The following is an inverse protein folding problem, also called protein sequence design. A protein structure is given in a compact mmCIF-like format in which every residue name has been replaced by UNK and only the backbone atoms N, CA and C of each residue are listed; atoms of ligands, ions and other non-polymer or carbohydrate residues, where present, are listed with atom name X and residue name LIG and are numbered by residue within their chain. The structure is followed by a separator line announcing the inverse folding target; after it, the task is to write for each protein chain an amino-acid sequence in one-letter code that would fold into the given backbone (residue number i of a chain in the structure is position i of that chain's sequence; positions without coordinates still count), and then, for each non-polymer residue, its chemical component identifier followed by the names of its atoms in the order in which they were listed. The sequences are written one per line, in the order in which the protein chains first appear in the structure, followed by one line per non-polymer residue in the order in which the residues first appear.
data_IF_641145060832
#
_entry.id   IF_641145060832
#
_cell.length_a   1.000
_cell.length_b   1.000
_cell.length_c   1.000
_cell.angle_alpha   90.00
_cell.angle_beta   90.00
_cell.angle_gamma   90.00
#
_symmetry.space_group_name_H-M   'P 1'
#
loop_
_entity.id
_entity.type
_entity.pdbx_description
1 polymer ?
#
# COMPACT_ATOMS: atom_id res chain seq x y z
N UNK A 1 17.84 -13.64 -15.18
CA UNK A 1 17.93 -12.84 -13.86
C UNK A 1 17.82 -11.64 -14.49
N UNK A 2 18.23 -10.72 -15.51
CA UNK A 2 17.73 -9.33 -15.33
C UNK A 2 16.56 -8.83 -16.22
N UNK A 3 15.62 -9.93 -16.75
CA UNK A 3 14.64 -10.24 -17.62
C UNK A 3 13.37 -9.25 -16.57
N UNK A 4 13.48 -9.77 -15.81
CA UNK A 4 12.37 -9.34 -14.32
C UNK A 4 12.81 -7.69 -14.00
N UNK A 5 13.82 -6.93 -14.48
CA UNK A 5 14.17 -6.18 -13.99
C UNK A 5 13.99 -4.95 -15.03
N UNK A 6 13.64 -5.14 -16.55
CA UNK A 6 13.59 -4.49 -17.23
C UNK A 6 12.26 -4.13 -17.73
N UNK A 7 11.35 -4.33 -17.05
CA UNK A 7 9.98 -3.67 -17.36
C UNK A 7 9.91 -2.19 -17.60
N UNK A 8 8.69 -1.45 -18.60
CA UNK A 8 9.11 -0.12 -18.77
C UNK A 8 8.83 0.69 -17.39
N UNK A 9 9.23 1.78 -17.45
CA UNK A 9 8.79 2.76 -16.27
C UNK A 9 7.85 3.32 -16.85
N UNK A 10 6.61 3.38 -16.36
CA UNK A 10 5.24 3.77 -16.55
C UNK A 10 5.28 4.26 -15.35
N UNK A 11 4.31 6.03 -15.52
CA UNK A 11 3.96 6.19 -14.25
C UNK A 11 2.85 5.75 -12.91
N UNK A 12 2.85 5.84 -12.05
CA UNK A 12 2.10 5.74 -10.99
C UNK A 12 0.66 5.89 -11.15
N UNK A 13 -0.27 4.40 -11.25
CA UNK A 13 -1.54 4.89 -11.33
C UNK A 13 -2.37 5.64 -10.19
N UNK A 14 -1.52 5.31 -8.89
CA UNK A 14 -2.02 5.95 -7.27
C UNK A 14 -0.98 6.50 -7.05
N UNK A 15 -1.30 7.74 -6.95
CA UNK A 15 0.06 8.63 -6.10
C UNK A 15 0.12 8.51 -4.68
N UNK A 16 1.65 8.16 -4.24
CA UNK A 16 1.91 8.27 -2.73
C UNK A 16 1.11 8.66 -1.96
N UNK A 17 0.45 9.98 -2.29
CA UNK A 17 -0.19 11.37 -1.59
C UNK A 17 -1.79 11.10 -1.37
N UNK A 18 -2.31 10.38 -2.08
CA UNK A 18 -3.43 10.16 -2.17
C UNK A 18 -3.78 8.88 -0.89
N UNK A 19 -2.56 8.01 -0.73
CA UNK A 19 -3.09 6.86 0.36
C UNK A 19 -3.40 7.22 1.54
N UNK A 20 -2.97 8.34 2.38
CA UNK A 20 -3.32 8.64 3.63
C UNK A 20 -5.01 9.52 2.87
N UNK A 21 -5.16 10.04 2.42
CA UNK A 21 -6.19 10.83 2.04
C UNK A 21 -7.78 9.43 1.94
N UNK A 22 -7.54 8.49 1.30
CA UNK A 22 -8.34 7.26 1.43
C UNK A 22 -8.59 6.30 2.53
N UNK A 23 -7.40 6.04 2.93
CA UNK A 23 -6.77 5.24 4.19
C UNK A 23 -7.19 5.83 5.36
N UNK A 24 -7.11 7.14 5.39
CA UNK A 24 -6.98 7.59 6.93
C UNK A 24 -7.98 8.89 6.73
N UNK A 25 -8.41 9.68 5.71
CA UNK A 25 -9.04 10.72 6.22
C UNK A 25 -10.58 10.52 6.02
N UNK A 26 -11.12 9.81 4.93
CA UNK A 26 -12.38 8.54 4.54
C UNK A 26 -12.82 8.07 5.65
N UNK A 27 -11.87 7.45 6.61
CA UNK A 27 -12.31 6.40 7.36
C UNK A 27 -13.01 7.33 8.28
N UNK A 28 -11.98 8.27 8.66
CA UNK A 28 -12.58 9.57 10.26
C UNK A 28 -13.83 10.22 9.29
N UNK A 29 -14.26 10.64 8.69
CA UNK A 29 -15.33 10.78 7.72
C UNK A 29 -16.26 9.96 7.98
N UNK A 30 -16.21 8.96 7.86
CA UNK A 30 -17.58 7.36 8.20
C UNK A 30 -18.04 7.44 9.44
N UNK A 31 -16.34 7.88 10.79
CA UNK A 31 -16.59 7.71 12.09
C UNK A 31 -17.39 9.35 12.47
N UNK A 32 -17.41 9.98 12.20
CA UNK A 32 -18.07 11.37 12.03
C UNK A 32 -19.58 10.89 11.83
N UNK A 33 -19.87 10.51 10.69
CA UNK A 33 -21.07 10.40 10.57
C UNK A 33 -21.45 9.59 11.70
N UNK A 34 -20.88 8.37 11.82
CA UNK A 34 -21.75 7.16 12.47
C UNK A 34 -22.00 8.36 14.27
N UNK A 35 -21.15 9.30 14.46
CA UNK A 35 -20.79 9.80 15.73
C UNK A 35 -22.37 10.64 15.44
N UNK A 36 -22.11 11.29 14.26
CA UNK A 36 -23.16 12.42 14.16
C UNK A 36 -24.52 12.15 14.48
N UNK A 37 -24.99 10.62 14.22
CA UNK A 37 -26.26 9.54 14.24
C UNK A 37 -26.26 9.08 15.92
N UNK A 38 -25.25 8.48 16.26
CA UNK A 38 -25.38 7.77 17.66
C UNK A 38 -24.86 8.38 18.89
N UNK A 39 -24.01 9.51 18.55
CA UNK A 39 -23.72 10.63 19.80
C UNK A 39 -22.72 9.99 20.70
N UNK A 40 -22.10 8.87 20.35
CA UNK A 40 -21.14 7.86 21.18
C UNK A 40 -19.33 8.49 21.07
N UNK A 41 -19.15 9.28 21.39
CA UNK A 41 -18.10 10.33 21.60
C UNK A 41 -16.77 8.76 22.35
N UNK A 42 -17.03 8.09 23.46
CA UNK A 42 -16.28 6.89 23.22
C UNK A 42 -16.39 5.99 21.83
N UNK A 43 -16.76 5.76 21.12
CA UNK A 43 -17.17 5.08 19.88
C UNK A 43 -16.06 6.10 18.51
N UNK A 44 -16.35 7.21 18.56
CA UNK A 44 -15.38 7.76 17.98
C UNK A 44 -13.81 7.89 18.28
N UNK A 45 -13.80 8.23 19.65
CA UNK A 45 -12.26 8.19 20.28
C UNK A 45 -11.68 6.69 19.73
N UNK A 46 -12.48 5.68 20.42
CA UNK A 46 -11.58 3.92 20.16
C UNK A 46 -11.27 4.51 18.59
N UNK A 47 -12.16 4.23 17.35
CA UNK A 47 -12.27 4.27 15.90
C UNK A 47 -10.86 4.83 15.70
N UNK A 48 -11.03 6.54 15.96
CA UNK A 48 -9.42 7.24 15.35
C UNK A 48 -8.36 6.46 16.17
N UNK A 49 -8.21 6.81 17.35
CA UNK A 49 -7.35 5.88 18.12
C UNK A 49 -6.81 5.12 17.31
N UNK A 50 -7.93 3.63 16.91
CA UNK A 50 -7.53 2.24 16.58
C UNK A 50 -6.90 2.20 15.24
N UNK A 51 -7.61 3.65 13.82
CA UNK A 51 -7.45 3.65 13.19
C UNK A 51 -6.11 4.19 12.59
N UNK A 52 -5.21 4.95 13.56
CA UNK A 52 -4.30 5.84 13.44
C UNK A 52 -2.95 4.99 14.35
N UNK A 53 -3.61 3.86 15.72
CA UNK A 53 -2.12 3.06 15.89
C UNK A 53 -2.41 1.98 14.59
N UNK A 54 -3.10 1.21 13.85
CA UNK A 54 -2.60 0.35 12.86
C UNK A 54 -2.09 1.51 11.76
N UNK A 55 -2.23 2.27 11.09
CA UNK A 55 -1.76 3.22 10.02
C UNK A 55 -0.44 3.03 10.73
N UNK A 56 -0.47 3.70 12.11
CA UNK A 56 1.43 4.08 12.52
C UNK A 56 2.32 2.89 12.25
N UNK A 57 1.76 1.71 13.18
CA UNK A 57 2.19 0.14 13.42
C UNK A 57 2.09 -0.07 12.06
N UNK A 58 1.80 -0.14 10.74
CA UNK A 58 2.06 -0.80 9.58
C UNK A 58 3.42 0.30 8.90
N UNK A 59 2.87 1.59 9.20
CA UNK A 59 3.93 2.72 8.11
C UNK A 59 5.51 2.06 8.92
N UNK A 60 5.29 2.20 10.13
CA UNK A 60 6.69 1.65 11.01
C UNK A 60 7.62 0.64 10.25
N UNK A 61 6.47 -0.80 11.01
CA UNK A 61 7.36 -1.68 9.49
C UNK A 61 7.13 -2.15 8.50
N UNK A 62 6.53 -1.37 7.50
CA UNK A 62 6.55 -1.28 6.12
C UNK A 62 8.05 -0.68 6.07
N UNK A 63 8.23 0.61 6.05
CA UNK A 63 9.59 1.38 5.80
C UNK A 63 11.11 0.62 6.85
N UNK A 64 10.49 -0.07 7.55
CA UNK A 64 11.78 -0.31 8.52
C UNK A 64 12.59 -1.50 7.33
N UNK A 65 11.62 -2.41 6.72
CA UNK A 65 11.92 -3.70 6.03
C UNK A 65 12.12 -3.27 4.93
N UNK A 66 11.56 -2.33 4.10
CA UNK A 66 11.80 -1.62 2.66
C UNK A 66 13.37 -0.58 3.14
N UNK A 67 13.65 0.02 4.12
CA UNK A 67 15.19 0.28 4.36
C UNK A 67 16.21 -0.81 4.14
N UNK A 68 15.27 -2.27 5.16
CA UNK A 68 16.69 -3.36 5.24
C UNK A 68 16.69 -4.06 4.42
N UNK A 69 15.50 -4.81 3.55
CA UNK A 69 15.59 -5.04 2.01
C UNK A 69 16.29 -4.75 1.16
N UNK A 70 16.25 -3.63 0.97
CA UNK A 70 16.58 -3.09 -0.40
C UNK A 70 16.77 -3.74 -1.94
N UNK A 71 15.40 -4.30 -2.40
CA UNK A 71 15.25 -5.02 -2.93
C UNK A 71 14.73 -4.63 -4.38
N UNK A 72 15.54 -4.37 -5.52
CA UNK A 72 15.29 -3.52 -6.86
C UNK A 72 13.76 -3.52 -7.59
N UNK A 73 12.92 -2.77 -7.93
CA UNK A 73 11.64 -3.25 -8.84
C UNK A 73 12.06 -3.48 -10.06
N UNK A 74 10.69 -3.97 -10.29
CA UNK A 74 10.53 -4.32 -11.94
C UNK A 74 11.43 -3.73 -12.86
N UNK A 75 10.80 -1.83 -12.61
CA UNK A 75 11.23 -1.43 -13.47
C UNK A 75 13.30 -0.94 -13.37
N UNK A 76 13.46 -1.35 -12.50
CA UNK A 76 15.33 -0.80 -11.87
C UNK A 76 16.17 -0.92 -13.15
N UNK A 77 16.12 -0.93 -14.20
CA UNK A 77 17.14 -1.16 -15.38
C UNK A 77 16.98 0.33 -15.84
N UNK A 78 15.92 0.61 -16.03
CA UNK A 78 15.82 2.10 -16.87
C UNK A 78 15.65 3.10 -16.31
N UNK A 79 15.77 3.07 -14.45
CA UNK A 79 16.15 3.67 -13.53
C UNK A 79 17.45 3.76 -13.37
N UNK A 80 18.55 3.00 -13.76
CA UNK A 80 19.54 3.07 -13.65
C UNK A 80 20.60 3.45 -14.73
N UNK A 81 20.19 2.75 -16.09
CA UNK A 81 20.62 3.18 -17.19
C UNK A 81 19.67 3.79 -18.46
N UNK A 82 18.95 5.54 -17.86
CA UNK A 82 18.35 6.13 -19.09
C UNK A 82 18.40 6.01 -20.76
N UNK A 83 19.89 5.50 -20.57
CA UNK A 83 19.97 5.21 -21.94
C UNK A 83 20.06 3.85 -22.82
N UNK A 84 19.41 3.08 -21.98
CA UNK A 84 19.84 1.78 -21.59
C UNK A 84 21.02 0.79 -22.55
N UNK A 85 21.83 1.91 -22.13
CA UNK A 85 23.44 1.20 -22.29
C UNK A 85 23.94 0.88 -21.16
N UNK A 86 23.85 -0.95 -20.83
CA UNK A 86 24.78 -1.65 -19.08
C UNK A 86 25.91 -0.68 -19.18
N UNK A 87 26.10 -0.37 -18.21
CA UNK A 87 27.98 -0.21 -17.96
C UNK A 87 28.09 -0.60 -16.42
N UNK A 88 29.14 -2.02 -16.77
CA UNK A 88 29.16 -2.84 -15.18
C UNK A 88 30.92 -2.22 -15.09
N UNK A 89 31.23 -2.18 -13.85
CA UNK A 89 32.77 -1.84 -13.32
C UNK A 89 33.46 -3.15 -13.95
N UNK A 90 34.72 -2.91 -14.20
CA UNK A 90 35.61 -3.73 -15.20
C UNK A 90 36.26 -4.70 -13.52
N UNK A 91 36.53 -4.13 -12.34
CA UNK A 91 37.05 -5.14 -11.26
C UNK A 91 36.27 -5.79 -10.35
N UNK A 92 35.11 -5.10 -9.90
CA UNK A 92 34.11 -5.85 -9.16
C UNK A 92 33.16 -6.31 -9.92
N UNK A 93 32.87 -5.99 -11.30
CA UNK A 93 31.50 -6.49 -12.05
C UNK A 93 29.99 -5.60 -11.27
N UNK A 94 30.05 -4.75 -10.24
CA UNK A 94 29.26 -3.80 -10.02
C UNK A 94 28.42 -3.09 -11.25
N UNK A 95 27.05 -2.84 -11.13
CA UNK A 95 26.26 -1.74 -12.32
C UNK A 95 26.92 -0.69 -11.69
N UNK A 96 26.80 0.24 -13.23
CA UNK A 96 27.56 1.47 -12.70
C UNK A 96 26.30 2.29 -13.74
N UNK A 97 24.99 2.82 -12.13
CA UNK A 97 24.42 3.46 -12.59
C UNK A 97 24.81 4.72 -13.15
N UNK A 98 23.78 5.53 -14.24
CA UNK A 98 23.95 6.35 -14.80
C UNK A 98 22.86 7.76 -14.75
N UNK A 99 21.77 7.04 -14.26
CA UNK A 99 20.59 7.71 -13.73
C UNK A 99 20.48 8.68 -12.35
N UNK A 100 19.55 9.34 -11.79
CA UNK A 100 19.58 10.36 -11.02
C UNK A 100 19.87 9.47 -9.71
N UNK A 101 20.44 9.37 -8.57
CA UNK A 101 20.98 8.85 -7.39
C UNK A 101 19.23 8.60 -6.40
N UNK A 102 18.69 10.25 -6.70
CA UNK A 102 17.63 9.84 -5.96
C UNK A 102 16.18 8.54 -6.69
N UNK A 103 16.57 8.84 -7.92
CA UNK A 103 15.51 7.73 -8.48
C UNK A 103 15.85 6.42 -8.51
N UNK A 104 17.32 5.87 -8.67
CA UNK A 104 17.89 4.77 -8.16
C UNK A 104 17.75 4.17 -6.72
N UNK A 105 17.79 5.25 -5.90
CA UNK A 105 17.77 4.68 -4.55
C UNK A 105 16.25 4.22 -4.10
N UNK A 106 15.12 5.22 -5.08
CA UNK A 106 13.82 4.33 -4.70
C UNK A 106 13.56 3.39 -5.74
N UNK A 107 13.93 3.00 -6.36
CA UNK A 107 14.34 1.84 -7.21
C UNK A 107 14.92 0.60 -6.50
N UNK A 108 15.02 0.61 -5.23
CA UNK A 108 15.77 -0.59 -4.44
C UNK A 108 15.00 -0.48 -3.46
N UNK A 109 13.48 0.49 -3.29
CA UNK A 109 12.49 0.29 -2.13
C UNK A 109 11.23 -0.68 -2.60
N UNK A 110 11.44 -1.74 -3.46
CA UNK A 110 10.28 -2.56 -3.93
C UNK A 110 9.69 -3.27 -2.42
N UNK A 111 10.18 -4.22 -1.67
CA UNK A 111 9.52 -4.99 -0.63
C UNK A 111 9.77 -4.50 0.49
N UNK A 112 8.31 -4.05 1.23
CA UNK A 112 6.89 -4.58 0.99
C UNK A 112 6.74 -3.27 0.28
N UNK A 113 5.41 -3.46 -0.35
CA UNK A 113 4.53 -2.61 -1.15
C UNK A 113 4.17 -1.60 0.15
N UNK A 114 4.35 -0.73 0.23
CA UNK A 114 3.86 0.43 0.50
C UNK A 114 2.20 1.12 0.68
N UNK A 115 2.36 1.56 -0.55
CA UNK A 115 0.81 1.60 -0.78
C UNK A 115 -0.36 0.20 -0.52
N UNK A 116 0.37 -0.46 -0.66
CA UNK A 116 -0.80 -1.88 -0.40
C UNK A 116 -0.98 -1.69 0.98
N UNK A 117 -0.09 -1.80 1.91
CA UNK A 117 0.58 -2.04 3.29
C UNK A 117 -0.84 -0.64 3.83
N UNK A 118 0.08 0.54 3.70
CA UNK A 118 -1.11 1.46 4.05
C UNK A 118 -2.95 1.39 4.01
N UNK A 119 -2.79 0.97 2.61
CA UNK A 119 -4.58 1.01 2.26
C UNK A 119 -5.38 -0.03 2.76
N UNK A 120 -4.28 -1.54 3.27
CA UNK A 120 -5.34 -2.57 4.17
C UNK A 120 -5.30 -2.39 5.41
N UNK A 121 -3.97 -1.47 6.15
CA UNK A 121 -4.16 -1.22 7.73
C UNK A 121 -5.78 -0.01 7.33
N UNK A 122 -5.65 1.02 6.64
CA UNK A 122 -6.63 1.85 6.76
C UNK A 122 -8.03 1.08 6.32
N UNK A 123 -8.11 0.70 5.09
CA UNK A 123 -9.37 0.22 4.64
C UNK A 123 -10.00 -1.13 5.50
N UNK A 124 -9.05 -1.84 6.11
CA UNK A 124 -9.09 -2.90 6.24
C UNK A 124 -9.97 -2.95 8.16
N UNK A 125 -9.45 -1.92 8.85
CA UNK A 125 -9.38 -1.27 9.95
C UNK A 125 -11.39 -0.60 9.61
N UNK A 126 -11.15 -0.04 8.77
CA UNK A 126 -13.00 0.30 8.02
C UNK A 126 -13.73 -0.69 8.03
N UNK A 127 -13.32 -1.87 7.46
CA UNK A 127 -13.94 -3.00 7.16
C UNK A 127 -14.45 -3.85 8.24
N UNK A 128 -13.76 -3.63 9.28
CA UNK A 128 -13.87 -4.53 10.49
C UNK A 128 -15.27 -3.54 11.45
N UNK A 129 -14.75 -1.65 11.05
CA UNK A 129 -15.15 -1.17 12.00
C UNK A 129 -16.87 -1.33 11.26
N UNK A 130 -17.13 -1.16 10.24
CA UNK A 130 -18.50 -1.16 9.61
C UNK A 130 -19.41 -2.80 9.62
N UNK A 131 -18.63 -3.66 9.77
CA UNK A 131 -18.77 -4.95 10.33
C UNK A 131 -19.30 -5.30 11.29
N UNK A 132 -18.65 -4.66 12.53
CA UNK A 132 -19.57 -4.33 13.55
C UNK A 132 -20.51 -3.23 13.78
N UNK A 133 -20.56 -2.51 13.21
CA UNK A 133 -21.88 -1.81 13.23
C UNK A 133 -22.82 -2.34 12.43
N UNK A 134 -22.68 -2.35 11.34
CA UNK A 134 -23.92 -3.26 10.45
C UNK A 134 -24.61 -4.32 11.06
N UNK A 135 -23.61 -5.12 12.05
CA UNK A 135 -23.89 -6.20 12.64
C UNK A 135 -24.00 -7.56 11.36
N UNK A 136 -22.79 -7.46 10.82
CA UNK A 136 -23.00 -8.24 9.81
C UNK A 136 -23.20 -10.07 9.57
N UNK A 137 -22.81 -10.39 11.11
CA UNK A 137 -23.05 -11.60 11.36
C UNK A 137 -24.07 -11.84 12.50
N UNK A 138 -25.23 -11.02 12.13
CA UNK A 138 -26.87 -11.45 12.99
C UNK A 138 -27.67 -12.64 12.42
N UNK A 139 -26.78 -13.20 11.61
CA UNK A 139 -27.77 -14.67 11.04
C UNK A 139 -29.14 -14.19 10.32
N UNK A 140 -29.47 -12.67 10.02
CA UNK A 140 -30.58 -12.71 8.94
C UNK A 140 -30.23 -12.68 7.69
N UNK A 141 -28.95 -13.00 6.85
CA UNK A 141 -28.59 -13.01 5.81
C UNK A 141 -28.70 -12.00 4.44
N UNK A 142 -28.66 -10.77 5.09
CA UNK A 142 -28.79 -9.97 4.19
C UNK A 142 -27.03 -9.28 3.35
N UNK A 143 -27.24 -10.28 2.30
CA UNK A 143 -26.12 -9.75 1.12
C UNK A 143 -24.83 -8.55 1.35
N UNK A 144 -26.59 -7.44 1.67
CA UNK A 144 -26.03 -6.35 1.07
C UNK A 144 -24.68 -5.57 2.04
N UNK A 145 -25.51 -5.75 3.68
CA UNK A 145 -24.28 -5.63 4.33
C UNK A 145 -22.62 -6.27 4.05
N UNK A 146 -22.95 -7.27 4.08
CA UNK A 146 -21.46 -7.66 3.90
C UNK A 146 -20.80 -6.82 2.65
N UNK A 147 -21.48 -7.09 1.29
CA UNK A 147 -20.90 -5.99 0.12
C UNK A 147 -20.36 -4.42 0.84
N UNK A 148 -21.70 -4.11 1.24
CA UNK A 148 -21.22 -2.60 1.98
C UNK A 148 -19.53 -2.71 2.96
N UNK A 149 -19.40 -3.75 3.84
CA UNK A 149 -18.13 -3.82 4.46
C UNK A 149 -17.08 -4.45 3.72
N UNK A 150 -17.55 -5.00 2.72
CA UNK A 150 -15.79 -5.73 2.15
C UNK A 150 -15.91 -5.08 0.49
N UNK A 151 -16.58 -3.94 0.87
CA UNK A 151 -15.80 -3.02 -0.60
C UNK A 151 -14.31 -2.08 -0.16
N UNK A 152 -14.28 -1.57 0.90
CA UNK A 152 -13.04 -1.10 1.77
C UNK A 152 -11.98 -1.93 1.28
N UNK A 153 -11.96 -3.25 1.78
CA UNK A 153 -11.16 -4.18 1.28
C UNK A 153 -10.92 -4.03 -0.13
N UNK A 154 -12.18 -4.36 -0.59
CA UNK A 154 -11.85 -4.31 -2.77
C UNK A 154 -11.07 -3.21 -3.10
N UNK A 155 -11.21 -2.30 -2.46
CA UNK A 155 -10.50 -0.99 -2.93
C UNK A 155 -9.03 -0.84 -2.37
N UNK A 156 -8.67 -1.82 -1.26
CA UNK A 156 -7.32 -2.24 -1.12
C UNK A 156 -6.94 -2.74 -1.90
N UNK A 157 -7.46 -3.86 -2.31
CA UNK A 157 -6.69 -5.08 -3.05
C UNK A 157 -6.62 -4.09 -4.80
N UNK A 158 -7.64 -3.85 -4.78
CA UNK A 158 -7.45 -2.60 -6.31
C UNK A 158 -6.11 -1.71 -6.40
N UNK A 159 -6.11 -1.44 -5.58
CA UNK A 159 -4.50 -0.66 -5.28
C UNK A 159 -3.45 -1.41 -5.33
N UNK A 160 -3.62 -2.34 -4.58
CA UNK A 160 -2.08 -3.38 -5.15
C UNK A 160 -1.90 -4.15 -6.02
N UNK A 161 -3.48 -4.42 -6.77
CA UNK A 161 -3.17 -4.79 -8.54
C UNK A 161 -2.60 -3.60 -9.08
N UNK A 162 -2.87 -2.72 -8.63
CA UNK A 162 -2.30 -1.37 -9.57
C UNK A 162 -0.50 -1.25 -9.65
N UNK A 163 -0.81 -1.69 -8.48
CA UNK A 163 1.27 -1.82 -8.46
C UNK A 163 1.85 -2.64 -8.58
N UNK A 164 1.17 -3.70 -8.94
CA UNK A 164 1.88 -4.56 -10.56
C UNK A 164 1.71 -4.03 -11.56
N UNK A 165 0.46 -3.83 -11.98
CA UNK A 165 0.06 -3.48 -13.35
C UNK A 165 0.94 -2.22 -13.91
N UNK A 166 1.17 -1.40 -13.09
CA UNK A 166 2.56 -0.16 -13.48
C UNK A 166 3.59 -0.78 -12.90
N UNK A 167 4.37 -2.12 -12.86
CA UNK A 167 5.22 -2.56 -12.75
C UNK A 167 6.47 -1.82 -11.42
N UNK A 168 5.38 -1.42 -10.50
CA UNK A 168 6.18 -0.59 -9.00
C UNK A 168 6.40 -1.77 -8.17
N UNK A 169 6.08 -2.94 -7.96
CA UNK A 169 6.35 -3.77 -7.21
C UNK A 169 6.09 -5.24 -7.97
N UNK A 170 6.55 -6.53 -7.47
CA UNK A 170 6.51 -7.55 -7.88
C UNK A 170 4.99 -7.99 -6.74
N UNK A 171 4.27 -8.93 -7.60
CA UNK A 171 3.61 -9.41 -6.97
C UNK A 171 3.49 -9.99 -5.12
N UNK A 172 4.82 -10.49 -4.90
CA UNK A 172 5.15 -10.39 -3.41
C UNK A 172 5.71 -9.52 -2.65
N UNK A 173 5.75 -9.07 -3.15
CA UNK A 173 6.17 -7.37 -2.68
C UNK A 173 4.54 -6.76 -2.22
N UNK A 174 3.41 -6.75 -2.44
CA UNK A 174 1.91 -6.63 -2.68
C UNK A 174 0.94 -7.72 -2.11
N UNK A 175 1.89 -9.02 -1.97
CA UNK A 175 0.60 -9.83 -1.24
C UNK A 175 1.42 -9.44 0.27
N UNK A 176 2.73 -9.70 0.15
CA UNK A 176 3.01 -9.17 1.56
C UNK A 176 2.98 -8.38 2.51
N UNK A 177 3.06 -7.14 1.86
CA UNK A 177 2.02 -5.56 2.32
C UNK A 177 1.03 -5.87 2.10
N UNK A 178 0.25 -6.81 2.19
CA UNK A 178 -1.18 -6.58 2.23
C UNK A 178 -1.52 -7.50 3.71
N UNK A 179 -0.36 -8.36 3.89
CA UNK A 179 -0.19 -8.79 5.11
C UNK A 179 0.45 -8.32 6.15
N UNK A 180 0.54 -7.24 6.08
CA UNK A 180 1.51 -6.38 7.59
C UNK A 180 0.35 -5.26 7.32
N UNK A 181 -0.57 -4.93 6.43
CA UNK A 181 -1.78 -3.96 6.56
C UNK A 181 -2.77 -4.90 7.77
#
# INVERSE_FOLDING_TARGET
MMADLMFPFKEDTIPMWAVPIYSIVIPIFIFVAFYLVRKDIYDLHHAILGLMFASLITGVITDSIKDAVGRPRPNFFLRCFPDKIPVFDVDTGDVLCSGDAKVIKEGYKSFPSGHTSWSFAGLGFLTWYLSGKVRVFDRRGHIAKLCISLFPLLIASLVGVSRVDDYWHHWTDVFAGGLIG
#
